data_IF_878704803064
#
_entry.id   IF_878704803064
#
_cell.length_a   1.000
_cell.length_b   1.000
_cell.length_c   1.000
_cell.angle_alpha   90.00
_cell.angle_beta   90.00
_cell.angle_gamma   90.00
#
_symmetry.space_group_name_H-M   'P 1'
#
loop_
_entity.id
_entity.type
_entity.pdbx_description
1 polymer ?
#
# COMPACT_ATOMS: atom_id res chain seq x y z
N UNK A 1 9.80 38.57 12.50
CA UNK A 1 9.31 37.30 12.90
C UNK A 1 10.69 36.86 13.41
N UNK A 2 10.19 36.33 14.68
CA UNK A 2 11.45 36.40 15.67
C UNK A 2 12.36 34.86 15.36
N UNK A 3 13.43 34.87 14.94
CA UNK A 3 14.24 34.05 14.69
C UNK A 3 14.70 32.88 15.97
N UNK A 4 14.02 31.76 15.99
CA UNK A 4 13.76 31.32 17.25
C UNK A 4 15.54 30.97 17.22
N UNK A 5 16.72 30.56 18.36
CA UNK A 5 17.80 30.72 18.17
C UNK A 5 17.56 29.56 18.96
N UNK A 6 17.75 28.03 18.54
CA UNK A 6 17.44 26.50 18.86
C UNK A 6 18.77 26.31 19.30
N UNK A 7 18.90 25.39 21.13
CA UNK A 7 20.15 24.83 20.84
C UNK A 7 20.75 24.13 19.82
N UNK A 8 22.13 24.39 19.45
CA UNK A 8 22.69 23.47 18.31
C UNK A 8 22.99 21.89 19.38
N UNK A 9 22.82 21.47 19.95
CA UNK A 9 22.57 20.17 20.44
C UNK A 9 21.43 19.65 20.55
N UNK A 10 20.50 19.99 19.83
CA UNK A 10 19.23 19.59 19.66
C UNK A 10 19.69 19.00 18.02
N UNK A 11 20.33 19.33 17.18
CA UNK A 11 20.73 19.02 16.26
C UNK A 11 21.81 17.41 15.74
N UNK A 12 21.99 17.39 16.93
CA UNK A 12 23.31 16.62 16.81
C UNK A 12 22.61 15.29 18.00
N UNK A 13 21.61 15.42 18.54
CA UNK A 13 21.38 14.35 19.38
C UNK A 13 19.62 14.56 19.35
N UNK A 14 19.23 15.09 18.60
CA UNK A 14 17.69 14.59 18.04
C UNK A 14 17.75 14.49 16.86
N UNK A 15 17.99 15.36 15.96
CA UNK A 15 17.98 15.17 14.66
C UNK A 15 18.69 14.35 14.19
N UNK A 16 19.81 14.26 13.98
CA UNK A 16 20.75 13.41 13.45
C UNK A 16 19.99 11.47 13.51
N UNK A 17 20.25 11.18 15.05
CA UNK A 17 19.76 10.12 15.26
C UNK A 17 18.17 10.04 14.81
N UNK A 18 17.09 10.39 14.89
CA UNK A 18 15.49 10.47 14.42
C UNK A 18 16.43 9.83 13.13
N UNK A 19 16.70 10.04 12.40
CA UNK A 19 16.81 10.12 10.54
C UNK A 19 17.91 9.00 10.41
N UNK A 20 18.90 8.14 12.04
CA UNK A 20 19.50 7.49 11.34
C UNK A 20 18.28 5.87 12.18
N UNK A 21 17.44 6.20 13.12
CA UNK A 21 16.60 5.56 13.65
C UNK A 21 15.01 5.08 12.46
N UNK A 22 14.80 6.28 12.29
CA UNK A 22 13.70 6.08 10.83
C UNK A 22 14.18 5.39 9.76
N UNK A 23 15.64 5.54 9.35
CA UNK A 23 16.04 4.96 8.21
C UNK A 23 16.34 3.02 8.31
N UNK A 24 17.14 2.97 9.39
CA UNK A 24 16.68 1.69 9.76
C UNK A 24 15.90 0.69 9.99
N UNK A 25 14.63 1.35 10.89
CA UNK A 25 13.55 0.77 11.10
C UNK A 25 12.64 0.69 10.06
N UNK A 26 13.10 1.66 8.38
CA UNK A 26 12.26 1.46 7.15
C UNK A 26 13.26 0.47 6.59
N UNK A 27 14.36 -0.31 6.86
CA UNK A 27 15.32 -1.14 6.18
C UNK A 27 14.48 -2.32 7.07
N UNK A 28 14.61 -2.43 8.39
CA UNK A 28 13.54 -3.68 8.97
C UNK A 28 12.33 -3.85 8.14
N UNK A 29 11.65 -3.22 8.52
CA UNK A 29 10.07 -2.95 7.82
C UNK A 29 9.85 -4.23 6.68
N UNK A 30 10.57 -3.59 5.81
CA UNK A 30 11.50 -3.87 4.39
C UNK A 30 11.42 -5.32 4.72
N UNK A 31 12.48 -5.30 5.34
CA UNK A 31 12.89 -7.48 5.30
C UNK A 31 11.78 -8.19 5.97
N UNK A 32 11.22 -7.71 7.32
CA UNK A 32 9.97 -8.20 7.71
C UNK A 32 9.14 -8.18 6.71
N UNK A 33 8.43 -7.38 6.17
CA UNK A 33 7.42 -7.38 5.37
C UNK A 33 7.53 -8.70 3.60
N UNK A 34 9.20 -8.83 3.77
CA UNK A 34 9.38 -10.02 2.87
C UNK A 34 9.22 -11.22 3.09
N UNK A 35 9.85 -11.38 4.37
CA UNK A 35 9.39 -12.46 5.48
C UNK A 35 8.20 -12.51 5.71
N UNK A 36 6.90 -12.24 5.89
CA UNK A 36 5.98 -12.56 6.17
C UNK A 36 5.05 -12.23 4.75
N UNK A 37 5.41 -11.91 3.57
CA UNK A 37 5.09 -12.13 2.58
C UNK A 37 4.75 -14.04 2.10
N UNK A 38 3.52 -14.04 1.70
CA UNK A 38 3.05 -15.70 1.69
C UNK A 38 2.61 -15.76 0.04
N UNK A 39 3.15 -15.93 -0.56
CA UNK A 39 2.45 -16.85 -1.97
C UNK A 39 1.43 -17.95 -1.49
N UNK A 40 0.34 -17.17 -1.77
CA UNK A 40 -0.58 -17.81 -1.75
C UNK A 40 -0.69 -18.84 -3.21
N UNK A 41 -1.10 -19.87 -2.95
CA UNK A 41 -1.41 -21.07 -4.38
C UNK A 41 -2.81 -20.92 -4.29
N UNK A 42 -2.95 -20.18 -5.50
CA UNK A 42 -4.41 -19.72 -6.22
C UNK A 42 -4.87 -21.24 -6.46
N UNK A 43 -6.06 -21.21 -6.43
CA UNK A 43 -7.23 -22.34 -6.70
C UNK A 43 -6.62 -22.72 -8.11
N UNK A 44 -6.46 -24.00 -8.51
CA UNK A 44 -5.83 -24.39 -9.69
C UNK A 44 -7.13 -23.73 -10.48
N UNK A 45 -8.40 -23.56 -10.40
CA UNK A 45 -9.55 -23.32 -11.20
C UNK A 45 -9.50 -22.08 -11.51
N UNK A 46 -9.42 -21.65 -10.82
CA UNK A 46 -9.54 -19.82 -11.13
C UNK A 46 -7.70 -19.61 -11.80
N UNK A 47 -6.59 -20.17 -11.57
CA UNK A 47 -5.31 -20.04 -12.30
C UNK A 47 -5.88 -20.77 -13.84
N UNK A 48 -6.25 -21.64 -14.11
CA UNK A 48 -7.04 -21.96 -15.66
C UNK A 48 -8.03 -21.28 -15.91
N UNK A 49 -8.59 -21.11 -15.39
CA UNK A 49 -9.85 -19.15 -16.13
C UNK A 49 -8.86 -18.41 -16.52
N UNK A 50 -8.06 -17.99 -15.56
CA UNK A 50 -6.82 -16.61 -16.04
C UNK A 50 -6.27 -17.13 -16.97
N UNK A 51 -5.49 -17.95 -17.47
CA UNK A 51 -5.34 -18.59 -18.35
C UNK A 51 -6.23 -18.72 -19.47
N UNK A 52 -7.09 -19.01 -19.61
CA UNK A 52 -8.18 -19.27 -20.75
C UNK A 52 -8.74 -17.59 -21.13
N UNK A 53 -8.45 -16.68 -20.29
CA UNK A 53 -8.66 -15.17 -20.94
C UNK A 53 -7.51 -14.51 -21.18
N UNK A 54 -6.34 -14.88 -20.52
CA UNK A 54 -5.07 -14.34 -21.30
C UNK A 54 -5.02 -15.16 -22.88
N UNK A 55 -5.60 -16.24 -22.88
CA UNK A 55 -5.38 -16.92 -24.14
C UNK A 55 -6.66 -16.37 -25.20
N UNK A 56 -7.52 -16.16 -24.56
CA UNK A 56 -8.56 -15.11 -25.42
C UNK A 56 -7.86 -14.35 -25.71
N UNK A 57 -7.71 -12.99 -25.04
CA UNK A 57 -7.06 -11.89 -25.47
C UNK A 57 -6.07 -11.86 -26.47
N UNK A 58 -5.28 -12.49 -26.29
CA UNK A 58 -3.52 -13.05 -27.14
C UNK A 58 -4.23 -13.55 -28.41
N UNK A 59 -5.50 -14.18 -28.44
CA UNK A 59 -6.58 -15.19 -30.07
C UNK A 59 -6.73 -13.35 -31.16
N UNK A 60 -7.70 -12.44 -29.65
CA UNK A 60 -8.49 -11.17 -30.16
C UNK A 60 -7.00 -10.50 -30.58
N UNK A 61 -5.88 -9.93 -29.81
CA UNK A 61 -4.55 -9.25 -30.12
C UNK A 61 -4.02 -9.23 -31.27
N UNK A 62 -3.46 -10.90 -31.35
CA UNK A 62 -2.65 -11.47 -32.21
C UNK A 62 -3.27 -12.67 -33.00
N UNK A 63 -4.62 -12.69 -33.09
CA UNK A 63 -4.76 -13.42 -34.04
C UNK A 63 -4.79 -13.36 -35.65
N UNK A 64 -4.39 -12.08 -36.81
CA UNK A 64 -3.28 -11.33 -37.48
C UNK A 64 -2.58 -13.02 -38.00
N UNK A 65 -1.64 -13.29 -37.45
CA UNK A 65 -0.64 -13.75 -37.20
C UNK A 65 -0.77 -15.87 -37.99
N UNK A 66 -1.77 -16.08 -37.46
CA UNK A 66 -2.17 -17.29 -37.94
C UNK A 66 -3.36 -17.13 -39.14
N UNK A 67 -3.47 -18.93 -39.98
CA UNK A 67 -4.39 -19.00 -40.81
C UNK A 67 -5.97 -18.81 -40.76
N UNK A 68 -6.37 -18.18 -41.24
CA UNK A 68 -7.82 -17.66 -41.09
C UNK A 68 -8.58 -19.37 -40.86
N UNK A 69 -8.51 -19.78 -41.12
CA UNK A 69 -9.31 -21.39 -40.55
C UNK A 69 -8.69 -21.55 -39.24
N UNK A 70 -7.55 -21.75 -39.02
CA UNK A 70 -6.92 -22.02 -37.56
C UNK A 70 -7.35 -21.01 -36.86
N UNK A 71 -7.46 -19.36 -36.83
CA UNK A 71 -8.47 -18.73 -36.12
C UNK A 71 -9.61 -18.73 -35.86
N UNK A 72 -10.51 -19.09 -36.89
CA UNK A 72 -12.08 -19.27 -36.97
C UNK A 72 -12.52 -20.52 -35.88
N UNK A 73 -11.65 -21.56 -36.16
CA UNK A 73 -11.67 -22.47 -35.17
C UNK A 73 -11.23 -22.26 -33.38
N UNK A 74 -10.24 -21.66 -33.61
CA UNK A 74 -10.18 -21.54 -32.09
C UNK A 74 -11.41 -20.21 -31.25
N UNK A 75 -11.90 -19.05 -32.54
CA UNK A 75 -13.25 -18.67 -32.13
C UNK A 75 -14.11 -18.92 -31.79
N UNK A 76 -14.26 -20.35 -32.09
CA UNK A 76 -15.90 -21.26 -32.49
C UNK A 76 -15.47 -21.85 -31.25
N UNK A 77 -14.35 -22.31 -30.74
CA UNK A 77 -14.42 -23.33 -29.33
C UNK A 77 -14.34 -22.18 -28.26
N UNK A 78 -14.10 -20.83 -28.39
CA UNK A 78 -14.81 -19.64 -27.43
C UNK A 78 -15.77 -19.44 -27.49
N UNK A 79 -16.43 -19.09 -28.19
CA UNK A 79 -17.73 -18.54 -28.84
C UNK A 79 -19.38 -19.45 -28.92
N UNK A 80 -18.80 -20.37 -29.27
CA UNK A 80 -19.83 -21.51 -29.56
C UNK A 80 -21.06 -21.45 -28.23
N UNK A 81 -22.18 -21.64 -28.40
CA UNK A 81 -23.74 -21.49 -28.02
C UNK A 81 -23.51 -22.54 -26.89
N UNK A 82 -23.12 -23.75 -27.52
CA UNK A 82 -23.66 -24.61 -26.40
C UNK A 82 -22.57 -25.59 -26.11
N UNK A 83 -21.03 -25.12 -26.87
CA UNK A 83 -19.80 -25.93 -26.27
C UNK A 83 -18.78 -25.15 -26.00
N UNK A 84 -19.45 -23.40 -26.06
CA UNK A 84 -18.34 -22.83 -25.90
C UNK A 84 -17.69 -22.44 -24.64
N UNK A 85 -16.42 -22.37 -24.54
CA UNK A 85 -15.57 -22.46 -22.78
C UNK A 85 -16.37 -21.59 -22.10
N UNK A 86 -16.29 -19.93 -23.03
CA UNK A 86 -17.29 -19.02 -22.10
C UNK A 86 -19.04 -18.70 -21.28
N UNK A 87 -19.35 -20.18 -22.43
CA UNK A 87 -21.12 -20.38 -21.82
C UNK A 87 -21.33 -21.40 -21.33
N UNK A 88 -20.80 -22.40 -21.36
CA UNK A 88 -20.52 -23.77 -20.84
C UNK A 88 -20.60 -24.05 -18.81
N UNK A 89 -18.75 -22.87 -18.91
CA UNK A 89 -18.66 -23.07 -17.77
C UNK A 89 -19.27 -21.68 -17.00
N UNK A 90 -20.38 -22.27 -15.95
CA UNK A 90 -21.18 -21.25 -15.30
C UNK A 90 -20.16 -20.97 -13.92
N UNK A 91 -18.80 -20.59 -13.37
CA UNK A 91 -18.95 -20.40 -12.25
C UNK A 91 -19.58 -19.55 -11.27
N UNK A 92 -19.94 -19.87 -10.28
CA UNK A 92 -20.49 -18.88 -9.47
C UNK A 92 -19.42 -17.91 -8.56
N UNK A 93 -19.93 -16.70 -9.70
CA UNK A 93 -18.98 -15.27 -9.50
C UNK A 93 -18.68 -15.46 -7.81
N UNK A 94 -17.32 -14.76 -7.75
CA UNK A 94 -16.73 -14.72 -6.44
C UNK A 94 -17.13 -13.70 -5.53
N UNK A 95 -17.84 -13.11 -6.73
CA UNK A 95 -18.58 -11.53 -6.31
C UNK A 95 -19.91 -11.62 -5.12
N UNK A 96 -19.42 -12.72 -4.27
CA UNK A 96 -20.43 -12.72 -3.46
C UNK A 96 -19.73 -11.99 -2.39
N UNK A 97 -20.01 -11.00 -1.96
CA UNK A 97 -19.59 -9.86 -1.23
C UNK A 97 -18.33 -9.88 -0.57
N UNK A 98 -17.30 -9.01 -0.52
CA UNK A 98 -16.10 -8.99 0.46
C UNK A 98 -16.19 -9.47 2.14
N UNK A 99 -17.57 -9.02 2.18
CA UNK A 99 -17.66 -9.36 3.28
C UNK A 99 -18.61 -10.83 3.69
N UNK A 100 -18.69 -11.87 3.17
CA UNK A 100 -18.98 -13.45 2.65
C UNK A 100 -17.83 -14.48 3.04
N UNK A 101 -16.47 -14.23 2.93
CA UNK A 101 -15.60 -14.28 2.95
C UNK A 101 -14.68 -14.13 3.92
N UNK A 102 -14.33 -14.37 5.22
CA UNK A 102 -13.83 -13.56 5.99
C UNK A 102 -12.70 -14.12 5.70
N UNK A 103 -12.16 -15.30 4.79
CA UNK A 103 -10.69 -15.15 4.56
C UNK A 103 -9.76 -14.24 3.91
N UNK A 104 -10.93 -13.55 2.78
CA UNK A 104 -10.41 -12.88 1.81
C UNK A 104 -10.27 -11.16 2.45
N UNK A 105 -11.04 -11.11 2.92
CA UNK A 105 -11.44 -9.78 4.12
C UNK A 105 -10.39 -10.11 4.98
N UNK A 106 -9.73 -10.82 5.71
CA UNK A 106 -9.02 -10.68 6.53
C UNK A 106 -7.58 -10.20 5.73
N UNK A 107 -7.14 -11.03 5.45
CA UNK A 107 -5.69 -10.87 4.32
C UNK A 107 -5.67 -9.72 3.37
N UNK A 108 -6.19 -8.92 2.89
CA UNK A 108 -6.50 -7.68 2.95
C UNK A 108 -6.28 -6.39 3.75
N UNK A 109 -7.24 -6.81 4.93
CA UNK A 109 -6.98 -5.84 6.38
C UNK A 109 -5.46 -6.15 7.11
N UNK A 110 -5.06 -7.52 6.79
CA UNK A 110 -3.33 -7.88 7.09
C UNK A 110 -2.87 -7.44 6.77
N UNK A 111 -2.68 -7.45 5.35
CA UNK A 111 -1.55 -7.26 4.23
C UNK A 111 -1.87 -5.01 4.60
N UNK A 112 -2.80 -4.50 4.56
CA UNK A 112 -2.81 -3.51 5.04
C UNK A 112 -2.52 -2.76 6.30
N UNK A 113 -2.85 -3.59 6.86
CA UNK A 113 -2.51 -3.86 8.60
C UNK A 113 -0.83 -3.76 9.22
N UNK A 114 -0.42 -4.66 8.17
CA UNK A 114 1.70 -4.74 7.74
C UNK A 114 2.03 -3.41 7.61
N UNK A 115 1.64 -2.82 7.12
CA UNK A 115 2.20 -1.83 6.60
C UNK A 115 1.82 -0.47 7.48
N UNK A 116 0.30 -0.59 8.00
CA UNK A 116 -0.20 0.77 8.96
C UNK A 116 0.43 0.59 10.25
N UNK A 117 0.64 -0.60 10.85
CA UNK A 117 0.94 -1.10 12.44
C UNK A 117 2.85 -0.41 12.67
N UNK A 118 3.26 -0.48 11.76
CA UNK A 118 4.76 -0.31 11.95
C UNK A 118 5.07 1.29 11.73
N UNK A 119 4.04 1.97 10.83
CA UNK A 119 3.99 3.77 11.11
C UNK A 119 4.04 4.23 12.39
N UNK A 120 2.33 4.05 13.40
CA UNK A 120 1.76 4.30 14.05
C UNK A 120 2.85 4.01 15.43
N UNK A 121 3.64 2.72 15.06
CA UNK A 121 4.42 2.43 16.40
C UNK A 121 5.41 3.32 16.22
N UNK A 122 5.95 3.41 15.45
CA UNK A 122 7.55 4.25 15.01
C UNK A 122 6.81 6.06 15.43
N UNK A 123 5.57 6.22 15.05
CA UNK A 123 5.31 8.06 14.97
C UNK A 123 4.87 7.85 16.75
N UNK A 124 4.27 6.68 17.04
CA UNK A 124 3.45 7.30 18.85
C UNK A 124 5.22 7.15 20.12
N UNK A 125 6.50 6.28 18.94
CA UNK A 125 7.53 6.05 19.97
C UNK A 125 8.48 7.37 19.90
N UNK A 126 8.56 7.88 18.62
CA UNK A 126 9.03 9.74 18.50
C UNK A 126 8.59 10.49 18.99
N UNK A 127 7.05 10.15 19.05
CA UNK A 127 6.09 11.43 19.98
C UNK A 127 6.17 11.24 21.13
N UNK A 128 6.56 10.05 21.92
CA UNK A 128 7.23 10.00 23.64
C UNK A 128 8.76 9.95 23.86
N UNK A 129 9.52 10.15 22.73
CA UNK A 129 11.15 9.84 22.90
C UNK A 129 11.26 11.58 23.22
N UNK A 130 10.51 11.67 22.06
CA UNK A 130 11.47 13.09 21.97
C UNK A 130 10.07 14.15 21.87
N UNK A 131 9.41 14.46 22.62
CA UNK A 131 8.20 15.58 23.50
C UNK A 131 8.96 16.62 23.88
N UNK A 132 8.70 17.91 23.84
CA UNK A 132 8.82 19.15 24.66
C UNK A 132 9.73 20.13 24.31
N UNK A 133 10.04 19.87 22.92
CA UNK A 133 10.81 20.93 22.16
C UNK A 133 10.92 20.79 20.82
N UNK A 134 11.45 22.14 20.17
CA UNK A 134 10.97 22.37 18.97
C UNK A 134 12.71 22.03 17.91
N UNK A 135 12.38 21.42 16.96
CA UNK A 135 12.91 20.41 16.21
C UNK A 135 13.62 21.45 15.21
N UNK A 136 12.61 21.94 14.21
CA UNK A 136 13.54 22.27 13.04
C UNK A 136 12.34 23.31 12.30
N UNK A 137 12.58 24.44 11.98
CA UNK A 137 11.41 25.39 11.13
C UNK A 137 11.06 24.47 9.38
N UNK A 138 9.82 24.23 9.25
CA UNK A 138 9.54 23.76 7.30
C UNK A 138 9.76 25.05 6.99
N UNK A 139 10.43 25.00 5.80
CA UNK A 139 10.67 26.24 4.58
C UNK A 139 9.62 26.43 3.73
N UNK A 140 7.96 26.02 4.17
CA UNK A 140 6.99 26.38 3.87
C UNK A 140 6.33 26.95 4.85
N UNK A 141 5.28 27.73 4.21
CA UNK A 141 4.33 28.44 5.28
C UNK A 141 3.19 27.03 5.64
N UNK A 142 2.77 27.00 7.00
CA UNK A 142 1.66 25.91 6.61
C UNK A 142 0.64 26.91 7.69
N UNK A 143 -0.83 26.06 7.36
CA UNK A 143 -2.14 26.92 8.26
C UNK A 143 -1.87 26.13 9.73
N UNK A 144 -2.75 27.47 10.43
CA UNK A 144 -2.50 27.20 11.98
C UNK A 144 -3.81 25.86 12.27
N UNK A 145 -4.26 25.50 11.42
CA UNK A 145 -5.17 24.47 11.80
C UNK A 145 -4.16 22.67 12.16
N UNK A 146 -2.72 22.78 11.28
CA UNK A 146 -1.85 22.15 11.49
C UNK A 146 -1.06 21.76 13.06
N UNK A 147 -1.24 23.52 13.43
CA UNK A 147 -0.40 23.42 14.68
C UNK A 147 -0.60 22.47 16.07
N UNK A 148 -1.59 22.15 16.19
CA UNK A 148 -2.01 20.97 17.59
C UNK A 148 -1.38 19.81 16.69
N UNK A 149 -1.08 19.14 15.64
CA UNK A 149 -0.83 18.81 15.10
C UNK A 149 0.72 18.14 15.24
N UNK A 150 1.34 18.84 14.53
CA UNK A 150 3.12 19.08 14.59
C UNK A 150 3.75 19.50 16.16
N UNK A 151 2.75 20.56 16.98
CA UNK A 151 3.37 21.02 18.25
C UNK A 151 3.14 20.38 19.57
N UNK A 152 2.47 18.84 19.38
CA UNK A 152 2.65 18.29 20.18
C UNK A 152 3.88 18.36 21.77
N UNK A 153 3.19 18.90 22.65
CA UNK A 153 4.19 19.21 23.47
C UNK A 153 4.48 20.28 24.05
N UNK A 154 4.25 20.99 23.00
CA UNK A 154 5.12 22.35 22.74
C UNK A 154 3.71 23.28 23.26
N UNK A 155 2.35 23.14 23.56
CA UNK A 155 1.44 23.51 23.58
C UNK A 155 1.16 25.25 24.51
N UNK A 156 2.21 25.51 25.20
CA UNK A 156 2.17 27.08 26.07
C UNK A 156 2.82 27.88 25.27
N UNK A 157 3.28 28.08 23.94
CA UNK A 157 3.77 28.53 22.67
C UNK A 157 2.31 28.95 21.63
N UNK A 158 1.18 29.60 22.65
CA UNK A 158 0.12 29.72 21.19
C UNK A 158 0.17 30.91 20.27
N UNK A 159 1.59 31.65 20.54
CA UNK A 159 1.76 32.93 19.55
C UNK A 159 2.53 32.55 18.13
N UNK A 160 3.58 30.93 18.72
CA UNK A 160 4.19 30.31 17.42
C UNK A 160 4.20 30.26 16.32
N UNK A 161 4.67 30.71 15.00
CA UNK A 161 4.07 30.05 13.46
C UNK A 161 3.56 28.45 13.73
N UNK A 162 2.79 27.86 12.91
CA UNK A 162 2.71 26.48 12.68
C UNK A 162 4.03 25.92 11.85
N UNK A 163 4.89 26.83 11.20
CA UNK A 163 6.21 26.29 10.79
C UNK A 163 7.36 25.57 11.28
N UNK A 164 6.94 25.57 12.73
CA UNK A 164 8.28 25.37 13.52
C UNK A 164 7.52 24.17 14.15
#
# INVERSE_FOLDING_TARGET
>A
MAELFLDPSIRSWVFLPLVIITFLFGVLRHYMTIMFSSEKKGELENIGDSHALIRSRLLRENGRFLPAKAFKMRKYFFNDKEHGFFKTQKRESPMNNPMADPSMATEMLRSNALNMVPMIVIGSWINWAFSGFLTTKVPFPLTYRFKPMLQRGCESLTSLDASW
#
